data_IF_623625527124
#
_entry.id   IF_623625527124
#
_cell.length_a   1.000
_cell.length_b   1.000
_cell.length_c   1.000
_cell.angle_alpha   90.00
_cell.angle_beta   90.00
_cell.angle_gamma   90.00
#
_symmetry.space_group_name_H-M   'P 1'
#
loop_
_entity.id
_entity.type
_entity.pdbx_description
1 polymer ?
#
# COMPACT_ATOMS: atom_id res chain seq x y z
N UNK A 1 -17.17 1.36 40.36
CA UNK A 1 -16.59 0.43 39.93
C UNK A 1 -17.05 0.04 38.06
N UNK A 2 -16.35 0.86 37.55
CA UNK A 2 -15.79 0.36 36.21
C UNK A 2 -16.31 0.30 35.38
N UNK A 3 -16.20 1.37 33.96
CA UNK A 3 -16.70 1.31 32.75
C UNK A 3 -15.95 0.48 31.44
N UNK A 4 -16.26 -0.86 31.35
CA UNK A 4 -15.32 -1.74 30.83
C UNK A 4 -16.20 -2.24 29.57
N UNK A 5 -16.52 -1.62 28.52
CA UNK A 5 -17.18 -2.23 27.14
C UNK A 5 -16.91 -1.20 25.84
N UNK A 6 -15.80 -0.39 25.80
CA UNK A 6 -16.25 0.29 24.48
C UNK A 6 -14.94 0.46 23.57
N UNK A 7 -13.88 -0.64 23.89
CA UNK A 7 -12.54 -0.93 23.42
C UNK A 7 -12.81 -2.13 22.44
N UNK A 8 -13.12 -2.89 22.09
CA UNK A 8 -13.49 -4.12 21.05
C UNK A 8 -13.17 -3.37 19.71
N UNK A 9 -13.80 -2.87 18.85
CA UNK A 9 -14.42 -2.57 17.67
C UNK A 9 -12.93 -1.26 17.06
N UNK A 10 -12.51 -0.85 17.79
CA UNK A 10 -10.92 -0.23 17.58
C UNK A 10 -10.05 -1.58 17.21
N UNK A 11 -9.85 -2.79 18.17
CA UNK A 11 -8.71 -3.71 17.61
C UNK A 11 -9.04 -4.28 16.50
N UNK A 12 -10.54 -4.61 15.61
CA UNK A 12 -11.25 -5.75 14.61
C UNK A 12 -10.97 -4.52 13.57
N UNK A 13 -11.02 -3.15 13.45
CA UNK A 13 -10.28 -1.90 12.27
C UNK A 13 -9.11 -1.98 12.46
N UNK A 14 -8.37 -1.96 13.46
CA UNK A 14 -6.88 -2.49 13.02
C UNK A 14 -6.36 -2.98 12.98
N UNK A 15 -7.07 -4.37 12.83
CA UNK A 15 -6.49 -5.69 12.21
C UNK A 15 -6.49 -5.60 10.83
N UNK A 16 -8.10 -5.56 10.23
CA UNK A 16 -8.41 -5.14 9.19
C UNK A 16 -7.45 -4.09 8.24
N UNK A 17 -7.19 -2.97 8.94
CA UNK A 17 -6.17 -2.01 8.23
C UNK A 17 -4.67 -2.63 8.17
N UNK A 18 -4.27 -3.40 9.00
CA UNK A 18 -3.01 -4.04 8.92
C UNK A 18 -3.12 -5.12 8.22
N UNK A 19 -4.17 -5.85 7.76
CA UNK A 19 -3.93 -6.85 6.64
C UNK A 19 -3.97 -5.79 5.51
N UNK A 20 -5.05 -5.14 4.87
CA UNK A 20 -5.06 -4.57 3.89
C UNK A 20 -3.59 -3.69 3.36
N UNK A 21 -2.92 -3.24 4.77
CA UNK A 21 -1.57 -2.73 4.26
C UNK A 21 -0.54 -3.79 4.06
N UNK A 22 -0.64 -4.82 4.45
CA UNK A 22 -0.03 -5.53 4.14
C UNK A 22 -0.09 -6.50 2.36
N UNK A 23 -1.54 -6.61 2.37
CA UNK A 23 -1.66 -6.72 1.57
C UNK A 23 -1.40 -5.91 0.13
N UNK A 24 -1.43 -5.00 0.12
CA UNK A 24 -1.08 -3.55 -0.87
C UNK A 24 0.57 -3.30 -1.04
N UNK A 25 1.32 -3.73 0.21
CA UNK A 25 2.64 -3.68 0.19
C UNK A 25 3.39 -5.00 -0.64
N UNK A 26 2.66 -6.22 -0.42
CA UNK A 26 3.15 -7.04 -1.33
C UNK A 26 2.37 -7.13 -2.68
N UNK A 27 1.42 -6.14 -3.38
CA UNK A 27 1.66 -5.92 -4.72
C UNK A 27 2.15 -5.23 -5.19
N UNK A 28 2.73 -4.04 -4.56
CA UNK A 28 3.48 -3.01 -5.00
C UNK A 28 4.79 -3.61 -4.85
N UNK A 29 5.38 -4.79 -4.10
CA UNK A 29 6.44 -5.20 -4.14
C UNK A 29 6.46 -6.33 -5.32
N UNK A 30 5.44 -6.84 -5.77
CA UNK A 30 5.65 -7.87 -7.01
C UNK A 30 5.73 -6.97 -8.27
N UNK A 31 4.74 -5.88 -7.92
CA UNK A 31 4.73 -4.73 -9.25
C UNK A 31 5.77 -4.41 -9.64
N UNK A 32 6.83 -3.55 -8.93
CA UNK A 32 8.18 -3.59 -8.63
C UNK A 32 8.95 -4.89 -9.54
N UNK A 33 9.19 -5.36 -9.26
CA UNK A 33 9.53 -6.81 -9.17
C UNK A 33 9.85 -6.91 -10.58
N UNK A 34 8.18 -7.51 -10.76
CA UNK A 34 7.83 -7.69 -12.62
C UNK A 34 8.11 -6.59 -13.35
N UNK A 35 8.23 -5.32 -12.93
CA UNK A 35 8.60 -4.02 -13.98
C UNK A 35 10.01 -4.15 -13.81
N UNK A 36 10.70 -5.02 -13.26
CA UNK A 36 12.34 -5.02 -12.71
C UNK A 36 12.82 -3.37 -12.41
N UNK A 37 11.71 -2.82 -11.56
CA UNK A 37 12.06 -0.92 -10.68
C UNK A 37 12.18 -1.31 -8.87
N UNK A 38 13.98 -1.16 -9.21
CA UNK A 38 14.10 -0.52 -8.00
C UNK A 38 13.56 0.18 -6.93
N UNK A 39 13.99 -0.13 -5.67
CA UNK A 39 13.29 1.05 -4.62
C UNK A 39 14.17 2.33 -4.76
N UNK A 40 15.12 2.54 -4.87
CA UNK A 40 15.70 3.83 -5.36
C UNK A 40 15.19 4.34 -7.09
N UNK A 41 14.87 3.36 -8.01
CA UNK A 41 13.96 3.96 -9.18
C UNK A 41 12.94 4.65 -8.64
N UNK A 42 12.20 3.55 -8.16
CA UNK A 42 10.70 4.03 -7.85
C UNK A 42 10.19 5.29 -6.91
N UNK A 43 11.71 5.62 -5.68
CA UNK A 43 11.99 6.81 -5.50
C UNK A 43 11.54 7.90 -5.97
N UNK A 44 12.81 8.05 -7.29
CA UNK A 44 13.33 8.89 -8.23
C UNK A 44 12.25 9.24 -9.21
N UNK A 45 11.56 8.24 -9.70
CA UNK A 45 10.07 8.49 -10.16
C UNK A 45 8.72 9.24 -9.39
N UNK A 46 9.09 8.80 -8.33
CA UNK A 46 7.54 9.90 -7.26
C UNK A 46 8.29 10.66 -6.93
N UNK A 47 9.36 11.08 -6.94
CA UNK A 47 9.99 12.50 -5.87
C UNK A 47 9.62 12.14 -4.13
N UNK A 48 10.39 11.17 -3.93
CA UNK A 48 10.17 10.34 -2.42
C UNK A 48 11.75 9.95 -2.25
N UNK A 49 11.45 9.51 -0.67
CA UNK A 49 12.62 8.79 -0.17
C UNK A 49 12.62 7.49 -0.53
N UNK A 50 14.11 6.88 -0.33
CA UNK A 50 13.72 5.42 -0.72
C UNK A 50 13.31 4.68 0.31
N UNK A 51 13.18 5.35 1.66
CA UNK A 51 13.05 4.95 2.82
C UNK A 51 11.52 4.56 2.90
N UNK A 52 10.72 5.95 2.39
CA UNK A 52 9.22 5.80 1.94
C UNK A 52 9.20 4.82 1.44
N UNK A 53 9.54 4.41 0.05
CA UNK A 53 9.23 3.11 -0.51
C UNK A 53 9.09 2.09 0.01
N UNK A 54 10.83 1.74 0.66
CA UNK A 54 10.82 0.27 1.65
C UNK A 54 9.55 0.28 2.40
N UNK A 55 9.26 1.02 3.59
CA UNK A 55 8.21 1.44 4.24
C UNK A 55 6.93 1.24 3.85
N UNK A 56 6.42 1.50 2.21
CA UNK A 56 5.17 0.55 1.62
C UNK A 56 5.36 -0.66 1.16
N UNK A 57 6.69 -0.98 0.82
CA UNK A 57 6.81 -2.39 0.14
C UNK A 57 6.80 -3.21 1.36
N UNK A 58 7.32 -3.01 2.88
CA UNK A 58 6.97 -3.97 3.94
C UNK A 58 5.91 -3.51 4.45
N UNK A 59 4.90 -3.29 4.25
CA UNK A 59 3.46 -2.20 4.61
C UNK A 59 3.21 -1.85 5.85
N UNK A 60 4.66 -1.29 6.17
CA UNK A 60 4.79 -0.73 7.40
C UNK A 60 3.50 1.20 7.37
N UNK A 61 4.04 1.95 6.41
CA UNK A 61 3.16 2.94 5.60
C UNK A 61 2.27 2.57 4.52
N UNK A 62 1.28 3.32 4.23
CA UNK A 62 0.61 3.63 3.35
C UNK A 62 1.02 4.53 2.50
N UNK A 63 1.57 4.36 0.96
CA UNK A 63 1.20 5.59 -0.03
C UNK A 63 0.15 6.75 -0.10
N UNK A 64 0.53 7.55 0.05
CA UNK A 64 -0.49 8.62 0.24
C UNK A 64 -1.39 8.53 -1.65
N UNK A 65 -1.90 8.69 -1.51
CA UNK A 65 -2.92 9.52 -2.68
C UNK A 65 -2.74 9.47 -4.30
N UNK A 66 -1.18 10.24 -3.88
CA UNK A 66 -0.45 11.24 -5.02
C UNK A 66 0.56 10.08 -5.49
N UNK A 67 0.89 9.01 -4.23
CA UNK A 67 2.08 8.27 -5.26
C UNK A 67 1.39 7.21 -5.44
N UNK A 68 0.10 6.67 -5.51
CA UNK A 68 -0.28 5.59 -5.85
C UNK A 68 -1.14 6.03 -7.24
N UNK A 69 -1.85 7.38 -7.37
CA UNK A 69 -1.83 7.67 -8.61
C UNK A 69 -0.67 7.87 -9.77
N UNK A 70 0.70 8.38 -9.08
CA UNK A 70 1.65 8.72 -10.19
C UNK A 70 2.19 7.13 -10.06
N UNK A 71 2.26 5.97 -9.83
CA UNK A 71 2.25 4.56 -10.11
C UNK A 71 1.39 3.92 -11.13
N UNK A 72 0.35 4.04 -10.37
CA UNK A 72 -0.88 3.58 -11.69
C UNK A 72 -0.30 3.83 -13.36
N UNK A 73 -0.30 5.25 -13.03
CA UNK A 73 0.02 6.44 -14.26
C UNK A 73 1.40 5.41 -14.87
N UNK A 74 2.34 5.65 -13.98
CA UNK A 74 3.79 4.48 -14.53
C UNK A 74 3.96 3.06 -15.09
N UNK A 75 2.91 2.54 -14.80
CA UNK A 75 2.66 1.35 -14.59
C UNK A 75 1.53 0.87 -15.49
N UNK A 76 0.77 1.83 -15.91
CA UNK A 76 -0.36 1.57 -16.53
C UNK A 76 -0.93 0.58 -15.75
N UNK A 77 -1.37 0.77 -13.84
CA UNK A 77 -1.92 0.04 -13.51
C UNK A 77 -3.32 0.65 -13.06
N UNK A 78 -4.64 -0.14 -12.88
CA UNK A 78 -5.46 0.10 -11.74
C UNK A 78 -5.43 0.48 -11.04
N UNK A 79 -5.69 1.92 -9.73
CA UNK A 79 -5.37 2.07 -8.82
C UNK A 79 -6.69 1.36 -7.79
N UNK A 80 -7.78 1.02 -8.92
CA UNK A 80 -8.54 0.16 -7.29
C UNK A 80 -7.83 -1.34 -7.24
N UNK A 81 -7.05 -1.87 -8.88
CA UNK A 81 -6.46 -3.07 -8.23
C UNK A 81 -5.32 -2.83 -7.19
N UNK A 82 -4.82 -1.88 -7.21
CA UNK A 82 -3.66 -1.50 -6.15
C UNK A 82 -4.10 -1.30 -4.75
N UNK A 83 -4.92 -0.99 -5.08
CA UNK A 83 -5.35 -0.67 -3.30
C UNK A 83 -6.44 -1.73 -2.84
N UNK A 84 -7.64 -2.06 -3.41
CA UNK A 84 -8.60 -3.70 -2.91
C UNK A 84 -7.61 -4.76 -3.61
N UNK A 85 -6.71 -4.67 -4.58
CA UNK A 85 -6.36 -6.32 -5.26
C UNK A 85 -7.41 -7.12 -5.83
N UNK A 86 -8.87 -6.30 -6.22
CA UNK A 86 -9.64 -7.15 -7.12
C UNK A 86 -9.52 -6.45 -8.45
N UNK A 87 -8.63 -7.19 -8.93
CA UNK A 87 -8.96 -6.46 -10.91
C UNK A 87 -10.00 -6.84 -11.15
N UNK A 88 -10.77 -5.67 -11.85
CA UNK A 88 -11.85 -5.88 -12.49
C UNK A 88 -11.37 -6.27 -13.67
N UNK A 89 -11.66 -7.54 -13.42
CA UNK A 89 -12.22 -8.18 -14.67
C UNK A 89 -12.73 -7.62 -15.52
N UNK A 90 -12.48 -7.17 -16.56
CA UNK A 90 -13.91 -7.19 -17.80
C UNK A 90 -13.67 -7.81 -18.59
#
# INVERSE_FOLDING_TARGET
MNQDTRHIGHLERSVEDNRLRRALAARLDRTFKQAGVSSAQAAKWLGVSEDDVQYWRRGITVPPLNVCTRLAAAFNLDIHWLCTGQAQLA
#
